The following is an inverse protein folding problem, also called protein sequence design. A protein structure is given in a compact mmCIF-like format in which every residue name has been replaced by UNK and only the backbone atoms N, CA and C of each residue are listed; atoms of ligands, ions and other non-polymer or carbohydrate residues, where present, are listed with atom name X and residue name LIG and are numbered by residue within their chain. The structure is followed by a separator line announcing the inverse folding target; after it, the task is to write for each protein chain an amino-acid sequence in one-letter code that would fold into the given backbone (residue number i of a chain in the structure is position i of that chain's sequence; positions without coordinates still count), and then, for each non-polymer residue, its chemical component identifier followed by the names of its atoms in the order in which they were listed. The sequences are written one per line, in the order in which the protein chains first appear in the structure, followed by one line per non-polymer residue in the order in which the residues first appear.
data_IF_400479971953
#
_entry.id   IF_400479971953
#
_cell.length_a   1.000
_cell.length_b   1.000
_cell.length_c   1.000
_cell.angle_alpha   90.00
_cell.angle_beta   90.00
_cell.angle_gamma   90.00
#
_symmetry.space_group_name_H-M   'P 1'
#
loop_
_entity.id
_entity.type
_entity.pdbx_description
1 polymer ?
#
# COMPACT_ATOMS: atom_id res chain seq x y z
N UNK A 1 -18.60 -17.52 -24.21
CA UNK A 1 -19.55 -16.63 -22.71
C UNK A 1 -20.02 -15.45 -22.72
N UNK A 2 -21.34 -15.34 -21.88
CA UNK A 2 -21.64 -13.88 -22.26
C UNK A 2 -21.17 -12.66 -21.60
N UNK A 3 -20.96 -11.53 -22.38
CA UNK A 3 -20.68 -10.38 -21.50
C UNK A 3 -20.96 -10.23 -20.23
N UNK A 4 -21.83 -10.50 -19.85
CA UNK A 4 -22.83 -10.79 -18.47
C UNK A 4 -21.39 -11.12 -17.56
N UNK A 5 -21.55 -12.41 -17.69
CA UNK A 5 -20.72 -13.38 -17.01
C UNK A 5 -19.17 -12.80 -16.85
N UNK A 6 -18.07 -12.33 -17.72
CA UNK A 6 -17.30 -11.81 -18.34
C UNK A 6 -17.11 -10.33 -17.29
N UNK A 7 -18.53 -9.39 -17.08
CA UNK A 7 -18.53 -8.27 -15.93
C UNK A 7 -18.46 -8.52 -14.93
N UNK A 8 -19.16 -9.71 -14.27
CA UNK A 8 -19.17 -10.39 -13.13
C UNK A 8 -17.97 -10.67 -12.39
N UNK A 9 -17.27 -11.58 -13.62
CA UNK A 9 -16.33 -12.25 -13.05
C UNK A 9 -14.79 -10.89 -12.72
N UNK A 10 -15.02 -9.87 -13.95
CA UNK A 10 -14.13 -8.92 -13.04
C UNK A 10 -14.24 -7.92 -12.22
N UNK A 11 -15.78 -7.86 -12.07
CA UNK A 11 -16.25 -7.04 -10.57
C UNK A 11 -15.34 -7.74 -9.36
N UNK A 12 -15.83 -9.16 -9.39
CA UNK A 12 -15.74 -10.44 -8.29
C UNK A 12 -13.55 -9.68 -7.80
N UNK A 13 -13.10 -9.79 -9.13
CA UNK A 13 -11.84 -9.58 -9.09
C UNK A 13 -11.49 -8.44 -8.57
N UNK A 14 -12.06 -7.24 -9.30
CA UNK A 14 -11.29 -5.89 -8.50
C UNK A 14 -12.20 -5.54 -6.91
N UNK A 15 -13.63 -6.37 -6.66
CA UNK A 15 -13.83 -5.86 -5.62
C UNK A 15 -13.18 -6.69 -4.54
N UNK A 16 -12.53 -7.66 -4.63
CA UNK A 16 -11.41 -8.70 -3.76
C UNK A 16 -10.43 -7.77 -3.73
N UNK A 17 -9.36 -7.12 -4.69
CA UNK A 17 -8.49 -6.35 -4.47
C UNK A 17 -8.77 -5.51 -3.34
N UNK A 18 -10.29 -4.23 -4.09
CA UNK A 18 -10.41 -3.42 -2.75
C UNK A 18 -10.60 -3.90 -1.70
N UNK A 19 -10.96 -5.20 -1.37
CA UNK A 19 -11.29 -5.68 0.10
C UNK A 19 -10.50 -5.95 0.57
N UNK A 20 -9.47 -6.45 -0.24
CA UNK A 20 -7.82 -6.37 0.83
C UNK A 20 -7.39 -5.39 1.26
N UNK A 21 -7.58 -4.24 0.46
CA UNK A 21 -6.89 -3.13 0.79
C UNK A 21 -7.63 -2.49 1.90
N UNK A 22 -8.79 -2.70 1.67
CA UNK A 22 -9.29 -2.09 3.00
C UNK A 22 -9.05 -2.91 4.35
N UNK A 23 -8.89 -4.23 3.90
CA UNK A 23 -8.48 -4.82 5.56
C UNK A 23 -7.39 -4.42 5.91
N UNK A 24 -6.67 -4.60 5.01
CA UNK A 24 -4.94 -3.67 5.54
C UNK A 24 -5.42 -2.23 6.21
N UNK A 25 -5.86 -1.69 5.59
CA UNK A 25 -5.95 -0.36 6.52
C UNK A 25 -6.83 -0.55 7.57
N UNK A 26 -7.89 -1.45 7.73
CA UNK A 26 -8.94 -1.26 8.84
C UNK A 26 -7.95 -2.17 10.19
N UNK A 27 -6.78 -3.16 9.36
CA UNK A 27 -6.14 -3.65 10.75
C UNK A 27 -5.23 -2.33 11.27
N UNK A 28 -4.52 -2.03 10.63
CA UNK A 28 -3.85 -0.93 10.96
C UNK A 28 -4.59 0.26 11.66
N UNK A 29 -5.64 0.86 11.25
CA UNK A 29 -6.37 1.49 12.29
C UNK A 29 -6.72 0.98 13.58
N UNK A 30 -7.36 -0.43 13.31
CA UNK A 30 -7.90 -0.70 14.79
C UNK A 30 -6.43 -0.85 15.69
N UNK A 31 -5.62 -1.29 15.39
CA UNK A 31 -4.08 -1.74 16.24
C UNK A 31 -3.93 -0.11 16.77
N UNK A 32 -3.80 0.91 15.82
CA UNK A 32 -2.75 2.10 16.05
C UNK A 32 -3.90 3.22 16.14
N UNK A 33 -4.66 3.33 16.32
CA UNK A 33 -5.46 4.23 15.87
C UNK A 33 -5.95 5.23 15.43
N UNK A 34 -4.90 5.41 14.29
CA UNK A 34 -4.56 6.48 13.26
C UNK A 34 -4.85 5.81 11.51
N UNK A 35 -5.56 6.79 11.25
CA UNK A 35 -5.81 6.73 9.45
C UNK A 35 -4.60 6.72 8.75
N UNK A 36 -4.20 5.80 8.30
CA UNK A 36 -3.25 6.05 7.50
C UNK A 36 -3.01 5.59 6.00
N UNK A 37 -3.67 7.09 5.72
CA UNK A 37 -3.64 6.81 4.17
C UNK A 37 -2.58 7.09 3.76
N UNK A 38 -1.35 6.94 4.47
CA UNK A 38 -0.03 6.69 3.11
C UNK A 38 -0.17 4.65 2.59
N UNK A 39 -1.26 3.87 3.44
CA UNK A 39 -1.21 2.63 3.19
C UNK A 39 -2.05 2.63 1.35
N UNK A 40 -2.35 3.44 0.92
CA UNK A 40 -2.06 3.43 -0.93
C UNK A 40 -1.11 3.60 -1.05
N UNK A 41 -0.72 4.86 -0.73
CA UNK A 41 1.22 4.81 -1.36
C UNK A 41 1.75 3.43 -1.07
N UNK A 42 1.89 3.03 -0.26
CA UNK A 42 2.56 1.47 0.24
C UNK A 42 2.09 0.25 -0.76
N UNK A 43 0.69 0.31 -0.84
CA UNK A 43 0.71 -0.34 -1.44
C UNK A 43 0.95 -0.52 -3.40
N UNK A 44 0.79 1.10 -3.62
CA UNK A 44 1.26 1.30 -4.79
C UNK A 44 2.48 0.84 -5.39
N UNK A 45 3.92 1.29 -4.19
CA UNK A 45 5.06 0.55 -4.12
C UNK A 45 5.05 -0.38 -4.27
N UNK A 46 4.47 -1.54 -3.73
CA UNK A 46 4.48 -2.70 -3.04
C UNK A 46 4.27 -3.40 -4.69
N UNK A 47 3.39 -2.69 -5.49
CA UNK A 47 2.81 -3.38 -6.99
C UNK A 47 3.64 -3.34 -7.62
N UNK A 48 4.29 -2.19 -7.60
CA UNK A 48 5.19 -1.97 -9.05
C UNK A 48 6.78 -1.97 -8.56
N UNK A 49 7.22 -2.93 -7.55
CA UNK A 49 8.04 -3.46 -6.82
C UNK A 49 7.77 -5.19 -7.16
N UNK A 50 6.90 -5.70 -7.34
CA UNK A 50 6.36 -6.90 -7.76
C UNK A 50 6.38 -7.11 -9.41
N UNK A 51 5.84 -6.17 -9.71
CA UNK A 51 5.90 -5.46 -11.54
C UNK A 51 7.07 -6.18 -11.69
N UNK A 52 8.33 -4.96 -10.83
CA UNK A 52 10.18 -5.11 -11.58
C UNK A 52 10.10 -6.31 -11.25
N UNK A 53 10.19 -7.21 -10.35
CA UNK A 53 10.44 -8.51 -10.36
C UNK A 53 10.49 -9.14 -11.34
N UNK A 54 8.67 -9.36 -11.22
CA UNK A 54 8.12 -10.68 -12.22
C UNK A 54 8.16 -9.94 -13.94
N UNK A 55 8.49 -9.02 -14.27
CA UNK A 55 8.32 -8.90 -15.73
C UNK A 55 9.68 -8.25 -15.70
N UNK A 56 10.36 -7.20 -15.48
CA UNK A 56 11.29 -6.64 -16.06
C UNK A 56 12.42 -7.56 -15.56
N UNK A 57 12.44 -7.92 -14.20
CA UNK A 57 13.74 -9.08 -14.16
C UNK A 57 13.72 -10.61 -14.58
N UNK A 58 12.50 -11.08 -14.86
CA UNK A 58 11.93 -11.95 -15.07
C UNK A 58 12.03 -13.30 -14.49
N UNK A 59 12.05 -12.38 -13.14
CA UNK A 59 12.14 -13.99 -12.33
C UNK A 59 11.32 -14.69 -11.57
N UNK A 60 9.34 -14.39 -12.27
CA UNK A 60 8.58 -15.22 -12.35
C UNK A 60 7.86 -14.66 -11.07
N UNK A 61 6.17 -15.19 -11.19
CA UNK A 61 5.39 -15.05 -10.33
C UNK A 61 5.92 -15.15 -8.97
N UNK A 62 6.25 -15.89 -8.43
CA UNK A 62 6.77 -16.33 -7.02
C UNK A 62 7.61 -15.06 -6.66
N UNK A 63 8.47 -14.88 -7.39
CA UNK A 63 9.71 -13.26 -6.64
C UNK A 63 8.87 -12.56 -7.02
N UNK A 64 8.24 -11.99 -7.56
CA UNK A 64 6.85 -11.15 -7.72
C UNK A 64 6.53 -10.83 -6.54
N UNK A 65 5.65 -11.63 -5.80
CA UNK A 65 4.97 -12.06 -4.88
C UNK A 65 5.88 -11.43 -3.43
N UNK A 66 6.90 -12.45 -3.55
CA UNK A 66 7.68 -11.97 -2.37
C UNK A 66 8.81 -10.61 -2.65
N UNK A 67 9.12 -9.65 -3.59
CA UNK A 67 9.70 -8.54 -3.61
C UNK A 67 8.39 -7.71 -3.22
N UNK A 68 7.05 -7.81 -3.21
CA UNK A 68 6.24 -6.89 -3.27
C UNK A 68 6.00 -6.93 -1.57
N UNK A 69 5.92 -8.45 -0.71
CA UNK A 69 5.48 -8.15 0.22
C UNK A 69 6.54 -7.72 1.11
N UNK A 70 8.11 -8.10 0.32
CA UNK A 70 9.52 -7.41 1.15
C UNK A 70 9.09 -5.73 1.63
N UNK A 71 9.30 -5.31 0.24
CA UNK A 71 9.06 -3.88 0.34
C UNK A 71 7.92 -3.13 0.97
N UNK A 72 6.46 -4.11 0.45
CA UNK A 72 5.83 -3.21 1.27
C UNK A 72 6.04 -3.37 3.13
N UNK A 73 6.37 -4.85 3.23
CA UNK A 73 6.83 -4.97 4.87
C UNK A 73 8.10 -3.59 5.64
N UNK A 74 9.32 -3.56 4.52
CA UNK A 74 9.97 -2.18 4.97
C UNK A 74 9.50 -1.06 4.68
N UNK A 75 9.21 -0.44 3.65
CA UNK A 75 8.54 0.58 3.86
C UNK A 75 7.73 1.05 5.14
N UNK A 76 6.66 -0.09 5.24
CA UNK A 76 5.94 -0.13 6.27
C UNK A 76 6.40 -0.03 7.84
N UNK A 77 6.93 -0.52 7.61
CA UNK A 77 8.22 -0.60 8.89
C UNK A 77 8.97 1.01 9.24
N UNK A 78 9.53 1.24 8.00
CA UNK A 78 9.91 2.69 7.86
C UNK A 78 9.27 3.92 8.56
N UNK A 79 7.71 3.36 8.01
CA UNK A 79 6.95 4.37 7.85
C UNK A 79 6.46 4.94 9.68
N UNK A 80 6.21 3.64 10.35
CA UNK A 80 5.97 3.19 11.50
C UNK A 80 7.13 4.35 12.34
N UNK A 81 8.60 3.85 12.13
CA UNK A 81 9.59 4.54 12.72
C UNK A 81 10.20 5.73 12.40
N UNK A 82 9.75 6.34 11.28
CA UNK A 82 10.17 7.41 11.23
C UNK A 82 9.13 8.37 11.53
N UNK A 83 7.89 7.99 11.04
CA UNK A 83 6.90 9.20 10.99
C UNK A 83 6.13 8.94 12.56
N UNK A 84 5.24 7.34 12.42
CA UNK A 84 4.57 7.25 13.56
C UNK A 84 5.09 7.39 15.62
N UNK A 85 5.92 6.81 15.29
CA UNK A 85 6.72 6.53 16.74
C UNK A 85 7.29 8.09 17.13
N UNK A 86 7.66 8.99 16.55
CA UNK A 86 7.95 10.11 16.93
C UNK A 86 6.97 11.01 17.03
N UNK A 87 5.38 10.61 16.68
CA UNK A 87 5.09 11.05 17.04
C UNK A 87 3.84 10.91 17.97
N UNK A 88 3.87 9.43 18.23
CA UNK A 88 3.42 9.11 19.43
C UNK A 88 4.42 9.61 20.81
N UNK A 89 5.51 9.66 21.09
CA UNK A 89 6.01 10.09 21.66
C UNK A 89 6.23 11.56 22.67
N UNK A 90 5.95 12.26 20.82
CA UNK A 90 5.17 13.89 21.07
C UNK A 90 3.95 14.18 21.59
N UNK A 91 3.43 12.85 21.78
CA UNK A 91 1.72 13.36 22.12
C UNK A 91 0.99 13.97 21.49
N UNK A 92 1.40 13.42 19.70
CA UNK A 92 0.83 14.21 18.88
C UNK A 92 -0.76 13.85 18.58
N UNK A 93 -1.82 14.68 18.08
CA UNK A 93 -3.22 14.35 17.78
C UNK A 93 -3.17 13.18 17.18
N UNK A 94 -4.09 12.19 16.74
CA UNK A 94 -4.40 11.08 15.75
C UNK A 94 -4.74 11.82 14.17
N UNK A 95 -5.18 13.45 14.86
CA UNK A 95 -6.17 14.25 13.70
C UNK A 95 -4.32 14.61 13.01
N UNK A 96 -3.57 15.13 13.66
CA UNK A 96 -2.31 15.33 13.18
C UNK A 96 -1.71 14.40 12.14
N UNK A 97 -1.66 13.07 12.99
CA UNK A 97 -0.72 12.01 12.14
C UNK A 97 -1.94 11.31 10.98
N UNK A 98 -2.88 11.60 11.19
CA UNK A 98 -3.63 11.12 9.60
C UNK A 98 -3.47 12.74 8.46
N UNK A 99 -3.21 14.00 8.86
CA UNK A 99 -2.75 14.88 7.70
C UNK A 99 -1.38 14.62 7.45
N UNK A 100 -0.41 13.91 8.16
CA UNK A 100 0.85 13.10 8.19
C UNK A 100 0.91 12.41 6.97
N UNK A 101 0.11 11.17 7.20
CA UNK A 101 0.07 10.26 6.28
C UNK A 101 -0.21 10.84 4.79
N UNK A 102 -1.21 11.92 4.98
CA UNK A 102 -1.38 12.03 3.28
C UNK A 102 0.10 13.06 2.95
N UNK A 103 0.59 13.33 3.90
CA UNK A 103 2.01 13.83 2.80
C UNK A 103 2.71 12.37 2.42
N UNK A 104 2.80 11.42 2.85
CA UNK A 104 3.12 10.56 2.77
C UNK A 104 2.98 9.80 1.68
N UNK A 105 1.37 9.90 1.51
CA UNK A 105 1.11 9.29 0.42
C UNK A 105 1.50 10.11 -1.19
N UNK A 106 1.02 11.43 -0.86
CA UNK A 106 1.58 12.11 -2.19
C UNK A 106 3.63 12.44 -2.56
N UNK A 107 3.90 11.88 -0.92
CA UNK A 107 5.57 11.31 -1.58
C UNK A 107 5.51 10.55 -1.96
N UNK A 108 5.14 9.22 -1.67
CA UNK A 108 4.69 7.96 -2.57
C UNK A 108 4.76 7.72 -4.02
N UNK A 109 3.24 8.70 -4.10
CA UNK A 109 2.87 8.43 -5.37
C UNK A 109 3.62 9.42 -6.15
N UNK A 110 4.29 10.43 -5.97
CA UNK A 110 5.30 11.24 -6.70
C UNK A 110 6.99 10.56 -7.23
N UNK A 111 6.80 9.94 -5.80
CA UNK A 111 7.98 8.70 -6.33
C UNK A 111 7.87 7.71 -7.16
N UNK A 112 6.53 6.79 -7.03
CA UNK A 112 6.13 6.14 -7.99
C UNK A 112 5.61 6.68 -9.60
N UNK A 113 5.65 7.70 -9.58
CA UNK A 113 5.16 8.47 -10.77
C UNK A 113 6.86 8.83 -11.83
N UNK A 114 7.82 9.08 -10.90
CA UNK A 114 9.12 9.39 -10.94
C UNK A 114 10.14 8.24 -11.53
N UNK A 115 9.66 6.98 -11.25
CA UNK A 115 10.47 5.89 -10.87
C UNK A 115 9.99 4.81 -12.27
N UNK A 116 8.64 4.90 -12.01
CA UNK A 116 8.20 3.78 -13.08
C UNK A 116 7.02 4.54 -14.42
N UNK A 117 7.41 5.74 -14.19
CA UNK A 117 6.28 7.01 -14.90
C UNK A 117 5.41 7.10 -15.29
#
# INVERSE_FOLDING_TARGET
MSAFAQFLFNGAVAGSVYALVALGFALIFTASRVFHFAHGGVYAVSAFAGYTAMVVLAMGLLAGFVAATVVGALLGLAINAVLYEPMKAGGVSPFVAMISSFGVLIILSNLVAIIWG
#
